data_IF_889948330572
#
_entry.id   IF_889948330572
#
_cell.length_a   1.000
_cell.length_b   1.000
_cell.length_c   1.000
_cell.angle_alpha   90.00
_cell.angle_beta   90.00
_cell.angle_gamma   90.00
#
_symmetry.space_group_name_H-M   'P 1'
#
loop_
_entity.id
_entity.type
_entity.pdbx_description
1 polymer ?
#
# COMPACT_ATOMS: atom_id res chain seq x y z
N UNK A 1 15.78 14.18 -15.93
CA UNK A 1 15.78 14.15 -14.08
C UNK A 1 15.29 13.48 -13.40
N UNK A 2 15.40 12.44 -12.47
CA UNK A 2 14.72 11.63 -12.13
C UNK A 2 13.62 11.62 -10.96
N UNK A 3 12.72 11.60 -11.12
CA UNK A 3 11.86 11.30 -9.75
C UNK A 3 11.20 9.91 -9.33
N UNK A 4 10.39 9.84 -8.14
CA UNK A 4 10.26 8.65 -7.18
C UNK A 4 8.61 9.60 -7.05
N UNK A 5 7.63 8.69 -7.87
CA UNK A 5 6.62 8.62 -7.46
C UNK A 5 6.19 7.96 -6.82
N UNK A 6 5.16 8.28 -5.47
CA UNK A 6 4.39 7.46 -4.37
C UNK A 6 3.13 7.32 -5.29
N UNK A 7 2.37 6.25 -5.43
CA UNK A 7 1.42 6.14 -5.80
C UNK A 7 0.23 5.21 -5.05
N UNK A 8 -0.94 5.85 -4.22
CA UNK A 8 -1.96 5.22 -3.72
C UNK A 8 -3.03 4.45 -4.61
N UNK A 9 -3.25 3.25 -4.23
CA UNK A 9 -4.20 2.12 -5.35
C UNK A 9 -5.20 1.86 -3.89
N UNK A 10 -6.49 2.35 -3.83
CA UNK A 10 -7.48 1.83 -2.50
C UNK A 10 -7.99 0.08 -2.61
N UNK A 11 -7.43 -0.11 -3.79
CA UNK A 11 -7.65 -2.00 -4.00
C UNK A 11 -8.73 -2.48 -4.01
N UNK A 12 -9.88 -1.49 -4.21
CA UNK A 12 -11.43 -2.24 -4.40
C UNK A 12 -11.42 -2.30 -5.84
N UNK A 13 -12.33 -3.65 -6.38
CA UNK A 13 -12.28 -4.33 -7.70
C UNK A 13 -13.37 -3.19 -8.14
N UNK A 14 -13.78 -3.12 -9.63
CA UNK A 14 -14.54 -2.49 -10.09
C UNK A 14 -15.00 -0.91 -10.14
N UNK A 15 -16.11 -0.03 -9.77
CA UNK A 15 -16.54 0.96 -9.70
C UNK A 15 -15.82 2.62 -9.07
N UNK A 16 -15.06 1.58 -7.90
CA UNK A 16 -14.74 2.62 -6.84
C UNK A 16 -13.40 2.53 -6.77
N UNK A 17 -12.67 1.59 -7.69
CA UNK A 17 -10.97 1.64 -7.56
C UNK A 17 -10.62 3.44 -8.48
N UNK A 18 -9.85 3.68 -7.07
CA UNK A 18 -9.25 4.77 -7.56
C UNK A 18 -8.06 4.37 -7.48
N UNK A 19 -6.95 5.14 -8.32
CA UNK A 19 -5.55 5.04 -8.13
C UNK A 19 -4.81 6.60 -8.56
N UNK A 20 -3.71 7.02 -7.27
CA UNK A 20 -3.35 8.48 -8.21
C UNK A 20 -2.28 8.82 -7.17
N UNK A 21 -1.31 9.60 -7.84
CA UNK A 21 -0.32 10.46 -7.19
C UNK A 21 -0.36 11.07 -6.38
N UNK A 22 0.16 10.54 -4.82
CA UNK A 22 -0.05 10.97 -3.74
C UNK A 22 1.43 12.29 -3.50
N UNK A 23 2.55 12.24 -4.16
CA UNK A 23 3.72 12.83 -3.84
C UNK A 23 5.00 12.54 -4.58
N UNK A 24 5.79 13.28 -5.00
CA UNK A 24 6.84 13.24 -5.64
C UNK A 24 7.61 13.69 -4.91
N UNK A 25 8.99 12.27 -5.01
CA UNK A 25 10.58 12.68 -4.24
C UNK A 25 11.34 12.86 -5.20
N UNK A 26 12.75 13.53 -4.82
CA UNK A 26 14.02 13.28 -5.82
C UNK A 26 14.57 11.94 -5.39
N UNK A 27 14.38 11.40 -4.56
CA UNK A 27 15.19 10.38 -3.97
C UNK A 27 14.36 9.09 -3.43
N UNK A 28 14.63 7.92 -3.43
CA UNK A 28 13.51 6.51 -3.48
C UNK A 28 13.59 6.41 -1.67
N UNK A 29 14.41 7.07 -0.56
CA UNK A 29 14.84 6.88 -0.01
C UNK A 29 13.65 7.63 1.29
N UNK A 30 13.27 8.96 0.87
CA UNK A 30 12.15 9.91 1.56
C UNK A 30 11.13 9.79 0.73
N UNK A 31 10.67 8.92 -0.23
CA UNK A 31 9.69 8.11 -0.53
C UNK A 31 9.07 7.08 0.13
N UNK A 32 10.02 5.98 0.61
CA UNK A 32 9.78 5.10 1.88
C UNK A 32 9.53 5.50 2.70
N UNK A 33 10.15 6.73 2.91
CA UNK A 33 10.25 7.38 4.35
C UNK A 33 8.56 8.07 5.01
N UNK A 34 8.06 8.29 3.71
CA UNK A 34 6.59 8.92 3.82
C UNK A 34 5.84 7.83 3.67
N UNK A 35 5.92 6.52 3.03
CA UNK A 35 4.72 5.76 3.30
C UNK A 35 4.51 5.09 4.44
N UNK A 36 5.69 4.94 5.00
CA UNK A 36 6.65 4.20 6.37
C UNK A 36 5.51 5.17 7.33
N UNK A 37 5.68 6.96 7.24
CA UNK A 37 4.53 7.44 8.36
C UNK A 37 3.60 7.38 8.41
N UNK A 38 3.19 7.02 6.92
CA UNK A 38 1.47 6.97 6.61
C UNK A 38 0.87 5.78 7.75
N UNK A 39 1.86 4.83 8.23
CA UNK A 39 1.68 3.70 8.93
C UNK A 39 1.50 2.54 7.71
N UNK A 40 2.10 2.55 6.50
CA UNK A 40 1.99 1.62 6.04
C UNK A 40 3.10 0.68 5.91
N UNK A 41 3.05 -1.01 5.74
CA UNK A 41 4.14 -1.63 6.09
C UNK A 41 4.52 -2.47 4.48
N UNK A 42 5.81 -2.60 4.44
CA UNK A 42 6.33 -3.49 3.60
C UNK A 42 5.79 -4.30 3.25
N UNK A 43 4.73 -4.60 2.09
CA UNK A 43 3.85 -6.41 1.70
C UNK A 43 5.11 -7.39 1.60
N UNK A 44 5.49 -8.38 2.64
CA UNK A 44 6.84 -9.29 2.01
C UNK A 44 6.78 -10.42 1.28
N UNK A 45 4.72 -10.60 1.08
CA UNK A 45 4.35 -11.90 0.02
C UNK A 45 4.39 -11.05 -0.85
N UNK A 46 3.63 -10.25 -1.33
CA UNK A 46 3.71 -9.96 -2.75
C UNK A 46 5.48 -9.80 -3.77
N UNK A 47 5.23 -10.47 -4.79
CA UNK A 47 6.38 -10.67 -5.44
C UNK A 47 6.38 -10.58 -7.07
N UNK A 48 4.59 -9.55 -7.22
CA UNK A 48 4.54 -9.14 -8.37
C UNK A 48 5.71 -7.68 -8.73
N UNK A 49 5.01 -6.86 -7.20
CA UNK A 49 5.56 -5.58 -7.13
C UNK A 49 5.69 -5.10 -5.91
N UNK A 50 6.86 -4.80 -5.62
CA UNK A 50 7.50 -3.81 -4.48
C UNK A 50 5.86 -2.77 -3.90
N UNK A 51 5.53 -3.14 -2.88
CA UNK A 51 4.11 -2.39 -2.44
C UNK A 51 4.14 -2.40 -1.11
N UNK A 52 3.64 -1.90 -0.26
CA UNK A 52 3.21 -1.43 1.04
C UNK A 52 2.15 -1.40 1.22
N UNK A 53 1.48 -2.16 2.34
CA UNK A 53 0.04 -2.57 2.69
C UNK A 53 -0.20 -1.44 4.15
N UNK A 54 -1.81 -1.22 4.19
CA UNK A 54 -2.10 -1.01 5.38
C UNK A 54 -2.57 -2.16 6.08
N UNK A 55 -1.93 -2.15 7.10
CA UNK A 55 -2.30 -3.83 7.90
C UNK A 55 -3.75 -3.52 8.52
N UNK A 56 -4.68 -3.73 7.85
CA UNK A 56 -6.47 -3.79 9.05
C UNK A 56 -6.46 -4.81 9.16
N UNK A 57 -7.15 -5.07 10.71
CA UNK A 57 -7.55 -6.45 11.46
C UNK A 57 -9.22 -6.30 11.41
N UNK A 58 -9.79 -7.52 11.59
CA UNK A 58 -11.16 -7.82 11.82
C UNK A 58 -11.16 -8.81 12.63
N UNK A 59 -12.20 -9.18 13.09
CA UNK A 59 -12.04 -10.48 14.09
C UNK A 59 -13.90 -10.94 13.52
N UNK A 60 -13.78 -11.80 13.75
CA UNK A 60 -15.07 -12.88 13.40
C UNK A 60 -15.00 -13.96 14.36
N UNK A 61 -16.59 -14.46 14.63
CA UNK A 61 -16.82 -15.88 15.28
C UNK A 61 -16.73 -16.86 14.23
N UNK A 62 -15.89 -17.83 14.78
CA UNK A 62 -15.73 -19.01 13.80
C UNK A 62 -17.48 -19.90 14.05
N UNK A 63 -17.28 -21.23 13.99
CA UNK A 63 -18.71 -22.17 14.08
C UNK A 63 -18.55 -22.68 14.95
N UNK A 64 -17.42 -22.78 15.88
CA UNK A 64 -17.29 -23.11 17.29
C UNK A 64 -17.26 -21.98 18.27
N UNK A 65 -17.45 -20.94 18.03
CA UNK A 65 -17.24 -19.90 19.62
C UNK A 65 -15.85 -19.02 19.43
N UNK A 66 -15.33 -19.37 18.33
CA UNK A 66 -13.20 -18.84 18.67
C UNK A 66 -14.06 -17.59 17.88
N UNK A 67 -12.75 -16.54 18.42
CA UNK A 67 -12.51 -15.26 18.44
C UNK A 67 -11.77 -15.69 17.10
N UNK A 68 -11.22 -15.61 15.64
CA UNK A 68 -10.59 -15.38 14.88
C UNK A 68 -10.58 -14.34 14.14
N UNK A 69 -8.90 -13.68 14.30
CA UNK A 69 -8.69 -12.63 13.68
C UNK A 69 -8.22 -12.61 12.76
N UNK A 70 -8.14 -11.97 11.45
CA UNK A 70 -7.63 -12.03 10.04
C UNK A 70 -7.38 -10.61 9.55
N UNK A 71 -5.60 -10.50 9.16
CA UNK A 71 -5.14 -9.48 8.76
C UNK A 71 -5.47 -9.37 6.97
N UNK A 72 -6.49 -8.39 6.64
CA UNK A 72 -6.37 -7.82 5.21
C UNK A 72 -6.06 -6.43 4.79
N UNK A 73 -5.79 -6.34 4.02
CA UNK A 73 -5.39 -4.78 3.34
C UNK A 73 -6.29 -4.71 1.97
N UNK A 74 -6.87 -3.81 1.87
CA UNK A 74 -7.39 -3.02 0.57
C UNK A 74 -6.39 -2.21 -0.05
N UNK A 75 -5.99 -1.18 0.49
CA UNK A 75 -5.13 -0.48 0.51
C UNK A 75 -3.94 -1.04 -0.05
N UNK A 76 -2.84 -0.13 -0.65
CA UNK A 76 -1.93 -0.34 -1.07
C UNK A 76 -0.48 0.90 -1.60
N UNK A 77 -0.21 1.11 -1.02
CA UNK A 77 1.26 2.52 -1.73
C UNK A 77 2.43 1.41 -2.28
N UNK A 78 2.63 2.01 -3.46
CA UNK A 78 4.31 2.01 -4.45
C UNK A 78 4.52 3.12 -4.97
N UNK A 79 6.31 2.66 -5.31
CA UNK A 79 6.75 3.70 -5.60
C UNK A 79 6.76 3.47 -6.75
N UNK A 80 6.46 4.30 -8.00
CA UNK A 80 7.96 4.35 -9.61
C UNK A 80 8.41 5.04 -9.84
N UNK A 81 9.44 4.66 -10.49
CA UNK A 81 10.70 5.45 -10.87
C UNK A 81 10.71 6.21 -12.19
N UNK A 82 10.53 7.44 -12.40
CA UNK A 82 10.16 8.04 -13.63
C UNK A 82 10.94 9.22 -13.97
N UNK A 83 11.57 9.60 -15.32
CA UNK A 83 12.34 10.73 -15.69
C UNK A 83 11.28 12.13 -15.92
N UNK A 84 11.38 13.09 -15.35
CA UNK A 84 10.64 14.18 -15.96
C UNK A 84 11.65 14.55 -17.06
N UNK A 85 11.01 14.83 -18.25
CA UNK A 85 11.05 15.88 -19.60
C UNK A 85 11.74 16.85 -19.51
#
# INVERSE_FOLDING_TARGET
MKVYAVYFDNGEAWEDNYFDVQCLFRNREDAVKYIEAEGYVKDKKNTFREQWVQEQWDEYEDEDGEIVKYIYSTEYMYIEEKDLF
#
